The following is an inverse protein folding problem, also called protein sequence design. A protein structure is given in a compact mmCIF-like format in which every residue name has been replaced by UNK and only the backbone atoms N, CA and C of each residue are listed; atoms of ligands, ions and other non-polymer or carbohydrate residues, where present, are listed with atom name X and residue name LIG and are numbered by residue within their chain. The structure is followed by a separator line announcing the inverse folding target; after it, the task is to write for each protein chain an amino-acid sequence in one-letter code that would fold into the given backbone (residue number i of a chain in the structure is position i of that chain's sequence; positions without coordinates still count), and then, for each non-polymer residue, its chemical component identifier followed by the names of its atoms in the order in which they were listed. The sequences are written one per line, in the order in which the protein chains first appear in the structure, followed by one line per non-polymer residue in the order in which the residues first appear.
data_IF_316155658847
#
_entry.id   IF_316155658847
#
_cell.length_a   1.000
_cell.length_b   1.000
_cell.length_c   1.000
_cell.angle_alpha   90.00
_cell.angle_beta   90.00
_cell.angle_gamma   90.00
#
_symmetry.space_group_name_H-M   'P 1'
#
loop_
_entity.id
_entity.type
_entity.pdbx_description
1 polymer ?
#
# COMPACT_ATOMS: atom_id res chain seq x y z
N UNK A 1 86.94 10.23 -5.38
CA UNK A 1 86.33 11.07 -4.87
C UNK A 1 84.88 11.29 -5.61
N UNK A 2 83.66 9.90 -5.22
CA UNK A 2 82.43 10.03 -6.04
C UNK A 2 81.67 10.49 -4.63
N UNK A 3 80.60 11.00 -4.69
CA UNK A 3 79.71 11.74 -3.84
C UNK A 3 78.33 10.75 -4.11
N UNK A 4 77.68 10.16 -3.00
CA UNK A 4 76.72 9.93 -3.57
C UNK A 4 75.38 11.06 -3.72
N UNK A 5 74.27 10.98 -4.28
CA UNK A 5 73.03 11.45 -4.36
C UNK A 5 71.91 11.45 -3.24
N UNK A 6 71.30 12.58 -3.26
CA UNK A 6 70.43 12.59 -2.13
C UNK A 6 68.81 11.42 -2.37
N UNK A 7 68.25 11.17 -1.99
CA UNK A 7 67.07 10.63 -1.91
C UNK A 7 65.71 11.27 -1.90
N UNK A 8 64.91 11.28 -2.45
CA UNK A 8 63.92 11.84 -2.87
C UNK A 8 62.58 11.69 -1.90
N UNK A 9 62.01 12.28 -1.24
CA UNK A 9 61.54 12.43 -0.15
C UNK A 9 59.79 12.58 -0.93
N UNK A 10 59.14 11.64 -1.39
CA UNK A 10 57.34 11.74 -1.45
C UNK A 10 56.66 12.18 -0.47
N UNK A 11 56.20 13.40 -0.51
CA UNK A 11 54.58 13.94 0.43
C UNK A 11 53.86 13.11 -0.32
N UNK A 12 53.31 12.35 0.34
CA UNK A 12 51.59 12.39 -0.16
C UNK A 12 50.47 13.30 0.28
N UNK A 13 49.79 14.63 0.24
CA UNK A 13 49.12 14.58 -0.11
C UNK A 13 48.02 14.43 0.03
N UNK A 14 46.90 14.12 1.25
CA UNK A 14 45.75 13.06 0.94
C UNK A 14 44.47 14.34 0.97
N UNK A 15 44.02 14.04 -0.75
CA UNK A 15 43.04 14.83 -0.35
C UNK A 15 41.71 14.50 0.26
N UNK A 16 41.37 15.45 1.10
CA UNK A 16 40.35 15.44 1.67
C UNK A 16 38.61 15.42 0.92
N UNK A 17 37.95 14.50 0.78
CA UNK A 17 37.05 14.69 0.10
C UNK A 17 35.71 15.74 0.42
N UNK A 18 35.25 16.35 0.13
CA UNK A 18 33.92 17.85 0.26
C UNK A 18 32.63 16.45 1.34
N UNK A 19 32.46 17.16 1.94
CA UNK A 19 31.16 16.92 3.27
C UNK A 19 30.18 16.84 2.27
N UNK A 20 28.99 15.71 2.36
CA UNK A 20 28.28 15.56 1.64
C UNK A 20 27.26 16.39 1.90
N UNK A 21 26.66 16.68 0.30
CA UNK A 21 25.39 17.91 0.63
C UNK A 21 24.40 17.25 0.95
N UNK A 22 24.14 16.79 2.54
CA UNK A 22 22.82 17.07 3.52
C UNK A 22 21.61 17.89 2.86
N UNK A 23 20.88 17.57 1.83
CA UNK A 23 19.74 18.66 2.20
C UNK A 23 19.03 18.25 0.44
N UNK A 24 19.11 18.30 -0.53
CA UNK A 24 18.57 18.36 -1.55
C UNK A 24 17.05 17.45 -2.11
N UNK A 25 16.21 17.38 -1.28
CA UNK A 25 15.35 16.37 -1.08
C UNK A 25 13.58 17.05 -1.55
N UNK A 26 13.74 18.75 -2.21
CA UNK A 26 12.58 19.21 -2.34
C UNK A 26 12.53 19.57 -4.10
N UNK A 27 13.19 18.71 -5.35
CA UNK A 27 13.03 19.32 -6.24
C UNK A 27 11.87 18.94 -7.17
N UNK A 28 11.13 18.37 -6.61
CA UNK A 28 9.69 18.44 -7.47
C UNK A 28 8.59 18.77 -6.98
N UNK A 29 8.01 19.25 -5.60
CA UNK A 29 6.92 19.80 -5.39
C UNK A 29 6.90 21.40 -5.50
N UNK A 30 5.31 21.95 -5.08
CA UNK A 30 4.87 22.86 -5.33
C UNK A 30 5.39 23.46 -4.03
N UNK A 31 6.12 24.44 -3.32
CA UNK A 31 6.25 25.11 -2.55
C UNK A 31 5.17 25.76 -1.59
N UNK A 32 4.33 26.16 -2.24
CA UNK A 32 2.92 26.74 -1.48
C UNK A 32 1.96 25.41 -1.51
N UNK A 33 1.62 24.51 -2.38
CA UNK A 33 0.22 23.73 -2.51
C UNK A 33 0.64 22.48 -2.31
N UNK A 34 1.84 21.90 -1.76
CA UNK A 34 2.97 20.70 -1.59
C UNK A 34 2.44 19.69 -2.44
N UNK A 35 1.70 20.02 -3.61
CA UNK A 35 1.40 19.26 -4.83
C UNK A 35 2.58 19.09 -5.46
N UNK A 36 2.95 17.46 -6.03
CA UNK A 36 3.74 17.15 -6.61
C UNK A 36 3.22 17.96 -8.28
N UNK A 37 4.89 18.10 -9.01
CA UNK A 37 5.07 18.95 -9.84
C UNK A 37 5.16 17.57 -11.18
N UNK A 38 5.45 16.88 -11.18
CA UNK A 38 5.19 15.87 -12.09
C UNK A 38 4.04 16.04 -13.34
N UNK A 39 4.53 16.38 -14.59
CA UNK A 39 4.04 16.76 -15.72
C UNK A 39 3.14 17.98 -15.45
N UNK A 40 3.42 19.15 -14.78
CA UNK A 40 2.87 19.83 -14.61
C UNK A 40 3.60 21.42 -15.26
N UNK A 41 3.13 22.57 -15.05
CA UNK A 41 4.13 23.81 -15.62
C UNK A 41 4.28 24.55 -14.36
N UNK A 42 5.40 24.51 -13.94
CA UNK A 42 6.48 25.58 -13.00
C UNK A 42 7.13 26.52 -13.31
N UNK A 43 6.95 27.16 -12.43
CA UNK A 43 7.51 28.65 -12.02
C UNK A 43 8.43 28.90 -11.04
N UNK A 44 9.78 28.85 -11.61
CA UNK A 44 10.71 29.54 -10.58
C UNK A 44 10.48 30.49 -9.40
N UNK A 45 10.26 30.83 -8.27
CA UNK A 45 10.29 32.10 -7.51
C UNK A 45 11.67 32.84 -7.13
N UNK A 46 11.86 33.29 -8.31
CA UNK A 46 13.07 34.48 -8.29
C UNK A 46 12.79 35.18 -6.89
N UNK A 47 13.79 36.26 -6.48
CA UNK A 47 13.55 37.37 -5.60
C UNK A 47 12.23 38.37 -6.22
N UNK A 48 11.16 38.75 -4.97
CA UNK A 48 9.90 39.13 -5.60
C UNK A 48 9.30 39.46 -5.42
N UNK A 49 8.11 39.89 -5.28
CA UNK A 49 6.71 40.34 -4.57
C UNK A 49 6.17 39.05 -4.14
N UNK A 50 6.40 38.17 -5.34
CA UNK A 50 5.78 37.10 -5.28
C UNK A 50 6.01 36.07 -4.60
N UNK A 51 7.31 35.85 -4.00
CA UNK A 51 7.79 35.06 -3.28
C UNK A 51 8.03 35.41 -1.88
N UNK A 52 8.06 36.96 -1.53
CA UNK A 52 7.84 37.45 -0.20
C UNK A 52 6.12 37.18 0.45
N UNK A 53 5.25 37.33 -0.84
CA UNK A 53 3.78 36.60 -0.07
C UNK A 53 3.77 35.49 0.34
N UNK A 54 3.62 34.42 -1.01
CA UNK A 54 4.00 33.08 -0.73
C UNK A 54 4.98 32.25 0.92
N UNK A 55 6.19 33.65 0.65
CA UNK A 55 6.79 33.11 1.91
C UNK A 55 5.93 33.53 3.67
N UNK A 56 5.23 34.58 3.59
CA UNK A 56 4.49 35.22 4.99
C UNK A 56 2.98 33.72 4.62
N UNK A 57 2.53 33.13 3.66
CA UNK A 57 1.27 32.43 3.76
C UNK A 57 2.42 31.04 4.12
N UNK A 58 3.39 30.61 3.98
CA UNK A 58 3.78 29.53 4.11
C UNK A 58 4.77 29.21 5.33
N UNK A 59 5.44 30.21 6.20
CA UNK A 59 5.53 30.68 7.32
C UNK A 59 5.15 29.48 8.34
N UNK A 60 5.64 28.87 9.23
CA UNK A 60 7.16 29.24 9.38
C UNK A 60 8.44 28.36 8.51
N UNK A 61 7.42 27.90 7.07
CA UNK A 61 8.83 27.12 5.70
C UNK A 61 9.59 28.25 4.97
N UNK A 62 10.91 27.69 5.33
CA UNK A 62 11.71 28.54 4.72
C UNK A 62 12.04 28.26 3.21
N UNK A 63 11.82 29.60 2.23
CA UNK A 63 11.85 28.72 0.58
C UNK A 63 13.34 28.74 0.38
N UNK A 64 13.96 28.40 -0.07
CA UNK A 64 15.20 27.61 -0.90
C UNK A 64 15.40 28.38 -2.18
N UNK A 65 16.29 28.60 -2.21
CA UNK A 65 16.54 29.48 -3.30
C UNK A 65 16.35 27.98 -5.16
N UNK A 66 15.95 28.31 -5.76
CA UNK A 66 15.43 27.69 -7.08
C UNK A 66 13.89 26.42 -6.69
N UNK A 67 13.11 26.81 -5.00
CA UNK A 67 11.95 26.93 -5.18
C UNK A 67 10.88 27.33 -6.37
N UNK A 68 10.09 26.19 -6.56
CA UNK A 68 9.31 26.12 -7.54
C UNK A 68 7.84 26.16 -7.23
N UNK A 69 6.86 27.00 -7.70
CA UNK A 69 5.43 26.93 -7.48
C UNK A 69 4.88 26.36 -8.79
N UNK A 70 3.54 25.67 -8.59
CA UNK A 70 2.86 25.12 -9.81
C UNK A 70 1.95 26.05 -10.63
N UNK A 71 2.35 27.09 -11.82
CA UNK A 71 1.34 27.49 -12.51
C UNK A 71 0.02 28.15 -11.66
N UNK A 72 -0.59 27.26 -11.32
CA UNK A 72 -1.56 27.71 -10.50
C UNK A 72 -1.95 28.50 -9.21
N UNK A 73 -0.75 28.38 -8.17
CA UNK A 73 -0.12 29.17 -7.36
C UNK A 73 0.43 30.26 -8.21
N UNK A 74 1.01 30.29 -9.29
CA UNK A 74 1.96 31.10 -9.24
C UNK A 74 1.15 32.46 -9.83
N UNK A 75 -0.32 31.78 -10.87
CA UNK A 75 -1.31 32.70 -11.05
C UNK A 75 -2.19 33.56 -9.69
N UNK A 76 -2.44 32.55 -8.35
CA UNK A 76 -2.72 33.17 -7.80
C UNK A 76 -2.00 34.10 -6.54
N UNK A 77 -0.83 34.08 -6.55
CA UNK A 77 0.27 34.96 -5.84
C UNK A 77 0.22 36.16 -6.65
N UNK A 78 0.23 36.47 -8.26
CA UNK A 78 -0.31 38.02 -9.04
C UNK A 78 -1.20 38.09 -8.68
N UNK A 79 -2.37 37.84 -8.84
CA UNK A 79 -3.64 38.09 -8.25
C UNK A 79 -3.73 39.09 -7.01
N UNK A 80 -3.50 38.19 -6.11
CA UNK A 80 -3.51 39.04 -4.96
C UNK A 80 -2.07 40.03 -4.59
N UNK A 81 -1.09 39.79 -5.25
CA UNK A 81 -0.13 41.48 -5.42
C UNK A 81 -1.38 42.38 -6.55
N UNK A 82 -1.75 42.15 -7.53
CA UNK A 82 -2.72 43.26 -8.34
C UNK A 82 -3.36 43.60 -7.30
N UNK A 83 -4.02 42.70 -6.79
CA UNK A 83 -5.01 43.45 -5.81
C UNK A 83 -4.74 44.17 -4.16
N UNK A 84 -3.81 43.96 -4.12
CA UNK A 84 -2.82 44.82 -2.94
C UNK A 84 -2.34 46.42 -3.34
N UNK A 85 -1.84 46.62 -4.77
CA UNK A 85 -1.73 47.37 -5.47
C UNK A 85 -2.96 48.44 -5.57
N UNK A 86 -3.65 48.05 -6.33
CA UNK A 86 -5.11 48.62 -5.96
C UNK A 86 -6.16 49.04 -4.87
N UNK A 87 -5.54 49.19 -4.07
CA UNK A 87 -6.21 49.44 -2.29
C UNK A 87 -5.74 50.90 -2.14
N UNK A 88 -4.66 51.60 -2.84
CA UNK A 88 -4.45 52.91 -2.53
C UNK A 88 -5.70 53.34 -3.40
N UNK A 89 -7.02 53.63 -3.11
CA UNK A 89 -7.62 55.19 -3.13
C UNK A 89 -8.96 54.60 -2.67
N UNK A 90 -9.29 54.56 -1.29
CA UNK A 90 -10.80 54.15 -0.42
C UNK A 90 -12.10 54.84 -1.39
N UNK A 91 -11.64 56.06 -2.15
CA UNK A 91 -13.33 56.51 -2.71
C UNK A 91 -13.48 55.84 -4.27
N UNK A 92 -12.22 55.20 -4.79
CA UNK A 92 -12.94 54.31 -5.97
C UNK A 92 -13.39 52.57 -5.79
N UNK A 93 -13.12 52.10 -4.76
CA UNK A 93 -13.23 50.89 -4.11
C UNK A 93 -14.26 50.31 -4.60
N UNK A 94 -15.42 51.03 -4.63
CA UNK A 94 -17.05 50.70 -4.57
C UNK A 94 -17.61 50.71 -6.42
N UNK A 95 -16.69 51.22 -6.76
CA UNK A 95 -16.65 51.07 -8.46
C UNK A 95 -16.08 49.95 -9.22
N UNK A 96 -14.78 49.75 -8.49
CA UNK A 96 -13.73 48.72 -8.98
C UNK A 96 -14.25 47.72 -8.92
N UNK A 97 -15.03 47.27 -7.62
CA UNK A 97 -15.69 46.19 -7.11
C UNK A 97 -16.86 45.82 -8.07
N UNK A 98 -17.86 46.71 -8.33
CA UNK A 98 -18.68 46.46 -9.52
C UNK A 98 -17.81 46.02 -10.71
N UNK A 99 -17.32 46.17 -11.35
CA UNK A 99 -16.38 45.92 -12.76
C UNK A 99 -15.19 45.11 -12.51
N UNK A 100 -15.33 44.17 -11.30
CA UNK A 100 -14.29 42.94 -11.33
C UNK A 100 -15.04 41.49 -11.74
N UNK A 101 -14.71 40.33 -12.27
CA UNK A 101 -14.90 39.28 -12.52
C UNK A 101 -15.02 38.74 -11.00
N UNK A 102 -16.38 38.43 -10.19
CA UNK A 102 -16.51 37.86 -9.07
C UNK A 102 -15.60 36.64 -8.57
N UNK A 103 -15.63 35.72 -9.60
CA UNK A 103 -14.64 34.44 -9.76
C UNK A 103 -13.48 34.53 -9.41
N UNK A 104 -12.68 35.10 -10.78
CA UNK A 104 -11.15 35.45 -11.33
C UNK A 104 -10.50 37.23 -10.19
N UNK A 105 -11.29 37.82 -10.30
CA UNK A 105 -11.34 39.63 -9.98
C UNK A 105 -10.57 40.27 -10.90
N UNK A 106 -10.49 39.51 -11.95
CA UNK A 106 -10.08 39.81 -13.60
C UNK A 106 -11.03 41.63 -13.61
N UNK A 107 -10.60 42.54 -14.07
CA UNK A 107 -11.21 43.80 -14.32
C UNK A 107 -11.67 43.26 -15.91
N UNK A 108 -13.61 43.78 -15.84
CA UNK A 108 -14.58 43.30 -17.25
C UNK A 108 -14.46 44.62 -17.74
N UNK A 109 -13.56 46.16 -17.45
CA UNK A 109 -13.84 47.13 -18.62
C UNK A 109 -13.57 46.94 -19.94
N UNK A 110 -12.54 46.05 -20.50
CA UNK A 110 -12.53 45.93 -21.85
C UNK A 110 -12.89 43.92 -22.07
N UNK A 111 -13.62 43.58 -21.41
CA UNK A 111 -13.92 41.97 -21.00
C UNK A 111 -15.78 41.72 -21.07
N UNK A 112 -15.92 41.28 -22.19
CA UNK A 112 -17.63 40.64 -22.49
C UNK A 112 -17.60 39.85 -21.04
N UNK A 113 -18.83 40.25 -20.03
CA UNK A 113 -19.01 40.39 -19.34
C UNK A 113 -20.57 39.53 -18.95
N UNK A 114 -21.03 38.81 -18.18
CA UNK A 114 -22.39 38.51 -17.56
C UNK A 114 -22.81 38.25 -16.23
N UNK A 115 -23.96 38.55 -15.97
CA UNK A 115 -24.55 38.49 -15.03
C UNK A 115 -24.85 37.44 -14.52
N UNK A 116 -24.86 37.05 -13.11
CA UNK A 116 -24.32 35.46 -12.83
C UNK A 116 -26.17 35.36 -12.29
N UNK A 117 -26.77 34.83 -13.00
CA UNK A 117 -28.22 34.27 -13.12
C UNK A 117 -28.50 33.11 -11.58
N UNK A 118 -29.73 33.42 -11.55
CA UNK A 118 -30.19 32.03 -9.98
C UNK A 118 -29.73 31.08 -11.10
N UNK A 119 -29.31 29.77 -10.64
CA UNK A 119 -29.16 28.50 -11.29
C UNK A 119 -27.96 27.80 -10.72
N UNK A 120 -27.66 26.47 -11.28
CA UNK A 120 -26.37 25.54 -10.93
C UNK A 120 -25.07 25.82 -11.29
N UNK A 121 -25.05 26.78 -12.41
CA UNK A 121 -23.39 27.62 -12.73
C UNK A 121 -23.61 28.88 -11.35
N UNK A 122 -24.81 29.36 -10.47
CA UNK A 122 -24.34 29.87 -9.54
C UNK A 122 -23.41 29.50 -8.74
N UNK A 123 -23.93 28.39 -8.04
CA UNK A 123 -23.76 27.33 -7.09
C UNK A 123 -22.26 27.16 -7.08
N UNK A 124 -21.89 26.77 -8.57
CA UNK A 124 -20.43 26.41 -9.09
C UNK A 124 -19.68 27.43 -8.88
N UNK A 125 -20.36 28.73 -9.26
CA UNK A 125 -19.35 30.00 -8.94
C UNK A 125 -19.41 29.95 -7.19
N UNK A 126 -20.38 29.73 -6.47
CA UNK A 126 -19.98 30.17 -5.00
C UNK A 126 -18.94 29.15 -4.51
N UNK A 127 -18.97 27.58 -4.45
CA UNK A 127 -18.23 26.85 -4.91
C UNK A 127 -16.92 27.29 -4.48
N UNK A 128 -16.57 28.05 -5.89
CA UNK A 128 -15.25 28.00 -6.36
C UNK A 128 -14.50 29.74 -5.62
N UNK A 129 -15.62 30.56 -5.12
CA UNK A 129 -14.68 32.08 -4.40
C UNK A 129 -15.14 31.44 -2.99
N UNK A 130 -15.99 30.27 -2.20
CA UNK A 130 -15.16 30.34 -0.83
C UNK A 130 -14.32 30.62 -0.23
N UNK A 131 -14.31 31.49 1.01
CA UNK A 131 -15.53 32.07 1.15
C UNK A 131 -15.88 33.17 1.36
N UNK A 132 -15.95 33.83 -0.09
CA UNK A 132 -16.38 34.99 -0.33
C UNK A 132 -17.60 34.47 -0.94
N UNK A 133 -18.96 35.49 -0.57
CA UNK A 133 -19.97 35.87 -1.23
C UNK A 133 -20.37 36.77 -2.35
N UNK A 134 -21.20 36.35 -3.12
CA UNK A 134 -21.16 36.90 -4.69
C UNK A 134 -22.08 38.64 -4.01
N UNK A 135 -21.41 39.61 -4.39
CA UNK A 135 -22.08 41.27 -4.32
C UNK A 135 -23.62 40.28 -5.08
N UNK A 136 -24.61 41.78 -4.69
CA UNK A 136 -25.65 41.77 -5.18
C UNK A 136 -25.09 42.56 -6.73
N UNK A 137 -25.69 42.18 -7.89
CA UNK A 137 -25.54 42.78 -9.22
C UNK A 137 -23.93 42.24 -9.78
N UNK A 138 -23.15 41.16 -8.76
CA UNK A 138 -22.18 40.37 -9.14
C UNK A 138 -21.88 40.65 -10.30
N UNK A 139 -20.85 40.13 -11.11
CA UNK A 139 -20.32 40.04 -12.53
C UNK A 139 -19.00 39.29 -12.30
N UNK A 140 -18.98 38.27 -13.71
CA UNK A 140 -18.54 37.04 -14.44
C UNK A 140 -17.78 37.59 -15.48
N UNK A 141 -16.63 37.44 -15.92
CA UNK A 141 -16.01 37.45 -16.84
C UNK A 141 -16.60 36.32 -18.07
N UNK A 142 -17.12 36.45 -19.46
CA UNK A 142 -17.05 35.32 -20.17
C UNK A 142 -16.35 33.76 -20.33
N UNK A 143 -15.68 34.24 -19.62
CA UNK A 143 -14.44 33.01 -19.49
C UNK A 143 -14.75 32.15 -18.51
N UNK A 144 -14.43 32.81 -16.89
CA UNK A 144 -14.98 32.01 -15.72
C UNK A 144 -16.44 32.01 -16.32
N UNK A 145 -17.23 32.51 -16.77
CA UNK A 145 -19.27 32.16 -17.04
C UNK A 145 -19.19 30.60 -17.90
N UNK A 146 -18.44 30.36 -18.95
CA UNK A 146 -18.45 29.27 -19.87
C UNK A 146 -17.78 28.33 -19.10
N UNK A 147 -16.83 28.37 -17.98
CA UNK A 147 -15.86 27.61 -17.09
C UNK A 147 -17.25 26.71 -16.50
N UNK A 148 -18.17 27.82 -15.50
CA UNK A 148 -18.84 27.02 -14.47
C UNK A 148 -19.79 26.74 -15.51
N UNK A 149 -20.23 26.72 -16.69
CA UNK A 149 -21.50 26.40 -17.66
C UNK A 149 -20.81 24.96 -18.18
N UNK A 150 -19.38 24.68 -18.68
CA UNK A 150 -19.01 23.43 -18.51
C UNK A 150 -18.41 22.61 -17.49
N UNK A 151 -18.16 23.32 -16.14
CA UNK A 151 -18.58 22.09 -14.68
C UNK A 151 -19.92 21.64 -14.89
N UNK A 152 -20.93 22.21 -14.56
CA UNK A 152 -22.34 21.92 -15.02
C UNK A 152 -22.89 20.77 -15.06
N UNK A 153 -22.29 21.08 -17.05
CA UNK A 153 -22.55 20.27 -17.73
C UNK A 153 -22.00 18.59 -17.60
N UNK A 154 -20.86 19.15 -17.38
CA UNK A 154 -19.76 17.25 -16.91
C UNK A 154 -20.41 17.04 -15.36
N UNK A 155 -21.15 17.66 -14.74
CA UNK A 155 -21.66 16.60 -13.14
C UNK A 155 -22.96 16.12 -13.78
N UNK A 156 -23.66 17.17 -14.60
CA UNK A 156 -25.31 16.02 -15.21
C UNK A 156 -24.83 15.30 -15.95
N UNK A 157 -23.47 14.97 -16.54
CA UNK A 157 -23.57 13.83 -17.37
C UNK A 157 -22.57 12.65 -16.49
N UNK A 158 -21.91 13.36 -15.59
CA UNK A 158 -21.60 12.29 -14.42
C UNK A 158 -22.46 11.89 -13.86
N UNK A 159 -23.71 12.25 -13.47
CA UNK A 159 -24.64 11.75 -12.97
C UNK A 159 -25.72 10.88 -13.68
N UNK A 160 -26.08 11.66 -15.10
CA UNK A 160 -26.55 10.70 -15.84
C UNK A 160 -25.98 9.61 -16.23
N UNK A 161 -24.63 9.00 -16.13
CA UNK A 161 -23.56 8.37 -16.51
C UNK A 161 -23.70 7.21 -15.11
N UNK A 162 -23.66 7.69 -13.51
CA UNK A 162 -24.01 7.14 -12.83
C UNK A 162 -25.94 6.63 -12.94
N UNK A 163 -26.69 7.17 -13.17
CA UNK A 163 -27.44 6.52 -13.09
C UNK A 163 -27.86 5.35 -13.85
N UNK A 164 -27.38 5.45 -15.24
CA UNK A 164 -26.93 4.62 -16.50
C UNK A 164 -26.60 3.59 -16.06
N UNK A 165 -25.79 3.43 -15.02
CA UNK A 165 -24.54 2.80 -14.31
C UNK A 165 -25.63 2.12 -13.30
N UNK A 166 -26.47 2.41 -12.61
CA UNK A 166 -26.87 2.01 -11.51
C UNK A 166 -27.98 0.74 -12.05
N UNK A 167 -28.40 1.00 -13.49
CA UNK A 167 -28.70 -0.11 -13.82
C UNK A 167 -28.61 -1.53 -14.94
N UNK A 168 -26.81 -1.10 -14.58
CA UNK A 168 -25.88 -2.14 -15.57
C UNK A 168 -24.42 -2.86 -14.62
N UNK A 169 -24.74 -2.09 -13.38
CA UNK A 169 -23.42 -3.16 -12.19
C UNK A 169 -25.01 -3.65 -11.37
N UNK A 170 -24.91 -5.10 -12.33
CA UNK A 170 -25.51 -6.21 -11.53
C UNK A 170 -24.06 -6.54 -10.67
N UNK A 171 -23.98 -5.92 -9.77
CA UNK A 171 -22.79 -6.00 -8.39
C UNK A 171 -22.08 -7.15 -8.87
N UNK A 172 -21.22 -6.66 -9.67
CA UNK A 172 -20.12 -7.18 -10.47
C UNK A 172 -19.09 -7.74 -8.96
N UNK A 173 -18.85 -8.67 -7.92
CA UNK A 173 -18.08 -8.46 -7.55
C UNK A 173 -16.70 -9.80 -7.73
N UNK A 174 -15.82 -9.58 -7.26
CA UNK A 174 -13.92 -10.53 -7.50
C UNK A 174 -15.07 -11.75 -6.93
N UNK A 175 -14.77 -12.99 -7.52
CA UNK A 175 -15.81 -14.43 -6.82
C UNK A 175 -14.77 -14.90 -5.91
N UNK A 176 -13.22 -14.77 -5.91
CA UNK A 176 -12.57 -14.68 -4.86
C UNK A 176 -12.63 -13.78 -3.65
N UNK A 177 -12.32 -12.56 -3.55
CA UNK A 177 -12.23 -11.92 -2.16
C UNK A 177 -13.51 -11.17 -2.13
N UNK A 178 -14.89 -10.89 -2.94
CA UNK A 178 -15.79 -10.71 -2.96
C UNK A 178 -16.18 -9.35 -3.05
N UNK A 179 -15.07 -8.20 -3.25
CA UNK A 179 -14.83 -7.18 -3.13
C UNK A 179 -15.42 -6.50 -4.81
N UNK A 180 -15.85 -5.08 -4.65
CA UNK A 180 -17.46 -5.15 -6.19
C UNK A 180 -15.40 -4.48 -7.10
N UNK A 181 -15.75 -4.89 -8.05
CA UNK A 181 -15.24 -4.86 -9.14
C UNK A 181 -15.33 -3.56 -10.06
N UNK A 182 -16.12 -2.84 -9.59
CA UNK A 182 -16.33 -1.30 -9.97
C UNK A 182 -15.10 -0.76 -10.25
N UNK A 183 -14.97 -0.48 -11.13
CA UNK A 183 -13.60 0.44 -11.74
C UNK A 183 -12.20 0.17 -11.68
N UNK A 184 -11.67 -1.39 -11.53
CA UNK A 184 -10.94 -2.15 -10.93
C UNK A 184 -10.57 -2.54 -12.35
N UNK A 185 -9.26 -2.87 -12.61
CA UNK A 185 -9.11 -4.16 -13.65
C UNK A 185 -9.83 -5.40 -13.45
N UNK A 186 -9.95 -6.24 -14.22
CA UNK A 186 -11.12 -7.70 -13.93
C UNK A 186 -9.87 -8.81 -14.64
N UNK A 187 -10.17 -9.76 -14.19
CA UNK A 187 -9.64 -11.04 -15.35
C UNK A 187 -10.82 -12.00 -15.35
N UNK A 188 -11.06 -12.50 -16.38
CA UNK A 188 -11.92 -13.43 -16.84
C UNK A 188 -11.52 -14.90 -15.62
N UNK A 189 -12.02 -15.61 -15.30
CA UNK A 189 -11.65 -16.64 -14.92
C UNK A 189 -11.63 -17.46 -15.93
N UNK A 190 -10.43 -18.34 -16.74
CA UNK A 190 -10.17 -19.25 -17.77
C UNK A 190 -10.85 -20.81 -17.43
N UNK A 191 -11.43 -21.44 -17.97
CA UNK A 191 -11.68 -23.48 -17.32
C UNK A 191 -9.73 -23.45 -17.49
N UNK A 192 -9.35 -24.12 -16.51
CA UNK A 192 -8.09 -24.27 -15.80
C UNK A 192 -7.71 -24.64 -14.45
N UNK A 193 -6.26 -25.08 -14.21
CA UNK A 193 -6.25 -24.93 -13.02
C UNK A 193 -6.24 -23.41 -12.05
N UNK A 194 -6.51 -22.38 -12.81
CA UNK A 194 -6.61 -21.12 -11.92
C UNK A 194 -8.11 -20.90 -11.36
N UNK A 195 -8.79 -21.95 -12.01
CA UNK A 195 -10.25 -21.91 -11.48
C UNK A 195 -10.14 -23.00 -10.37
N UNK A 196 -9.80 -23.94 -10.72
CA UNK A 196 -9.67 -24.66 -9.17
C UNK A 196 -8.74 -24.40 -8.23
N UNK A 197 -8.05 -23.36 -8.63
CA UNK A 197 -7.33 -22.76 -7.41
C UNK A 197 -8.30 -21.81 -6.59
N UNK A 198 -8.97 -21.01 -7.67
CA UNK A 198 -9.78 -20.04 -6.88
C UNK A 198 -11.22 -20.73 -6.12
N UNK A 199 -12.02 -22.21 -6.68
CA UNK A 199 -12.46 -22.24 -6.66
C UNK A 199 -12.46 -23.42 -4.61
N UNK A 200 -11.18 -23.67 -4.69
CA UNK A 200 -10.56 -24.62 -3.60
C UNK A 200 -10.41 -23.02 -2.83
N UNK A 201 -10.61 -21.83 -2.46
CA UNK A 201 -9.91 -21.32 -2.16
C UNK A 201 -11.46 -20.42 -1.41
N UNK A 202 -12.51 -20.93 -2.34
CA UNK A 202 -13.99 -20.10 -1.89
C UNK A 202 -14.62 -21.18 -1.74
N UNK A 203 -14.41 -22.18 -1.57
CA UNK A 203 -15.25 -23.59 -0.92
C UNK A 203 -16.08 -22.69 0.56
N UNK A 204 -17.42 -23.33 0.59
CA UNK A 204 -17.74 -23.87 0.13
C UNK A 204 -19.15 -23.34 -1.31
N UNK A 205 -18.75 -22.28 -1.51
CA UNK A 205 -19.34 -21.27 -2.50
C UNK A 205 -18.80 -22.19 -4.06
N UNK A 206 -20.09 -22.20 -4.87
CA UNK A 206 -19.75 -22.53 -6.10
C UNK A 206 -19.10 -21.26 -7.21
N UNK A 207 -18.51 -21.33 -7.93
CA UNK A 207 -18.08 -20.22 -8.69
C UNK A 207 -18.79 -20.15 -9.99
N UNK A 208 -19.35 -19.34 -10.44
CA UNK A 208 -19.84 -19.17 -11.47
C UNK A 208 -19.19 -19.17 -12.91
N UNK A 209 -20.05 -20.06 -13.98
CA UNK A 209 -19.28 -19.34 -15.06
C UNK A 209 -18.43 -18.68 -16.03
N UNK A 210 -19.34 -17.66 -15.40
CA UNK A 210 -18.54 -16.45 -15.85
C UNK A 210 -18.02 -15.45 -14.68
N UNK A 211 -17.89 -16.02 -14.01
CA UNK A 211 -16.89 -15.61 -12.69
C UNK A 211 -15.33 -14.75 -13.36
N UNK A 212 -15.31 -13.11 -12.38
CA UNK A 212 -14.36 -12.61 -12.50
C UNK A 212 -13.61 -12.17 -11.06
N UNK A 213 -12.36 -12.16 -11.26
CA UNK A 213 -11.69 -11.97 -10.34
C UNK A 213 -10.93 -10.36 -10.19
N UNK A 214 -10.97 -9.85 -9.30
CA UNK A 214 -9.90 -8.53 -9.23
C UNK A 214 -7.95 -8.80 -9.80
N UNK A 215 -7.82 -8.06 -9.93
CA UNK A 215 -5.87 -7.73 -10.80
C UNK A 215 -5.24 -8.54 -9.69
N UNK A 216 -5.15 -8.04 -7.80
CA UNK A 216 -4.60 -8.57 -6.85
C UNK A 216 -5.01 -10.38 -6.74
N UNK A 217 -6.39 -10.68 -7.02
CA UNK A 217 -6.55 -12.26 -7.02
C UNK A 217 -6.30 -13.10 -7.78
N UNK A 218 -6.61 -12.29 -9.45
CA UNK A 218 -5.53 -13.30 -10.48
C UNK A 218 -4.04 -13.62 -10.34
N UNK A 219 -3.07 -12.38 -10.04
CA UNK A 219 -1.93 -12.10 -10.00
C UNK A 219 -1.62 -13.76 -8.42
N UNK A 220 -1.90 -13.48 -7.29
CA UNK A 220 -2.10 -15.07 -6.07
C UNK A 220 -2.57 -15.92 -7.15
N UNK A 221 -3.28 -15.64 -7.96
CA UNK A 221 -3.73 -17.09 -8.16
C UNK A 221 -2.89 -17.69 -9.19
N UNK A 222 -1.97 -17.24 -10.18
CA UNK A 222 -1.18 -17.10 -11.19
C UNK A 222 0.09 -17.70 -10.70
N UNK A 223 0.92 -17.16 -9.38
CA UNK A 223 1.63 -17.44 -8.52
C UNK A 223 1.15 -18.71 -8.09
N UNK A 224 0.20 -19.20 -6.94
CA UNK A 224 -0.01 -20.61 -6.37
C UNK A 224 0.06 -21.27 -7.66
N UNK A 225 -0.18 -21.49 -9.00
CA UNK A 225 -0.63 -22.56 -9.95
C UNK A 225 0.80 -22.63 -10.52
N UNK A 226 1.40 -21.55 -10.52
CA UNK A 226 3.20 -21.96 -10.76
C UNK A 226 3.84 -22.63 -10.09
N UNK A 227 3.72 -22.19 -8.62
CA UNK A 227 4.58 -22.96 -7.58
C UNK A 227 3.93 -24.74 -7.64
N UNK A 228 2.41 -24.86 -7.38
CA UNK A 228 2.00 -25.89 -7.75
C UNK A 228 3.08 -26.67 -9.00
N UNK A 229 2.43 -26.09 -10.40
CA UNK A 229 3.45 -26.81 -11.39
C UNK A 229 5.04 -27.13 -11.16
N UNK A 230 5.10 -26.20 -10.66
CA UNK A 230 6.76 -26.64 -11.28
C UNK A 230 7.38 -27.38 -9.39
N UNK A 231 6.46 -27.57 -8.46
CA UNK A 231 6.57 -28.42 -7.25
C UNK A 231 6.28 -29.91 -7.87
N UNK A 232 5.33 -30.49 -8.96
CA UNK A 232 5.14 -31.64 -9.54
C UNK A 232 5.62 -32.04 -10.56
N UNK A 233 6.84 -31.18 -11.28
CA UNK A 233 7.56 -31.33 -12.16
C UNK A 233 8.91 -31.53 -11.53
N UNK A 234 9.63 -31.38 -10.45
CA UNK A 234 10.71 -31.61 -9.46
C UNK A 234 10.64 -33.01 -9.11
N UNK A 235 11.55 -33.99 -9.40
CA UNK A 235 11.64 -35.14 -8.87
C UNK A 235 12.19 -34.98 -7.59
N UNK A 236 11.61 -35.21 -6.40
CA UNK A 236 11.50 -35.09 -5.33
C UNK A 236 12.38 -35.94 -5.20
N UNK A 237 13.51 -35.14 -4.19
CA UNK A 237 14.65 -35.59 -3.75
C UNK A 237 13.80 -36.69 -2.51
N UNK A 238 14.61 -37.76 -2.89
CA UNK A 238 14.39 -39.16 -2.88
C UNK A 238 14.78 -38.37 -0.78
N UNK A 239 13.96 -38.32 0.46
CA UNK A 239 14.45 -37.88 1.22
C UNK A 239 15.10 -39.64 2.04
N UNK A 240 16.06 -39.65 1.96
CA UNK A 240 16.65 -40.75 2.82
C UNK A 240 16.38 -40.88 3.85
N UNK A 241 15.65 -41.95 4.07
CA UNK A 241 14.64 -42.35 4.88
C UNK A 241 15.52 -43.83 5.87
N UNK A 242 15.43 -44.34 7.18
CA UNK A 242 15.73 -45.02 7.71
C UNK A 242 15.04 -45.26 8.90
N UNK A 243 15.02 -46.61 8.29
CA UNK A 243 13.61 -47.89 9.56
C UNK A 243 14.54 -47.90 10.46
N UNK A 244 13.89 -47.59 11.79
CA UNK A 244 14.47 -48.13 12.93
C UNK A 244 13.57 -49.07 13.66
N UNK A 245 13.74 -50.28 13.99
CA UNK A 245 12.80 -51.42 14.43
C UNK A 245 11.85 -51.20 15.49
N UNK A 246 12.61 -50.55 16.53
CA UNK A 246 12.51 -50.32 18.11
C UNK A 246 11.63 -48.84 17.93
N UNK A 247 11.94 -48.32 17.23
CA UNK A 247 11.33 -47.10 17.32
C UNK A 247 10.40 -46.31 16.33
N UNK A 248 9.02 -46.04 16.54
CA UNK A 248 7.90 -45.07 15.43
C UNK A 248 8.11 -43.76 16.19
N UNK A 249 7.60 -42.83 15.74
CA UNK A 249 7.71 -41.45 15.29
C UNK A 249 5.90 -40.94 15.25
N UNK A 250 5.25 -39.79 15.72
CA UNK A 250 4.14 -39.34 15.62
C UNK A 250 4.37 -38.61 14.22
N UNK A 251 2.94 -38.27 13.43
CA UNK A 251 2.90 -37.69 12.24
C UNK A 251 3.25 -35.74 12.44
N UNK A 252 3.56 -35.52 11.55
CA UNK A 252 4.18 -34.07 11.96
C UNK A 252 2.92 -33.06 11.31
N UNK A 253 1.82 -33.35 12.52
CA UNK A 253 1.13 -32.49 12.17
C UNK A 253 0.21 -31.74 13.34
N UNK A 254 0.41 -30.34 12.64
CA UNK A 254 0.23 -29.12 13.26
C UNK A 254 -1.70 -28.73 13.47
N UNK A 255 -2.27 -29.89 12.45
CA UNK A 255 -3.59 -29.74 12.77
C UNK A 255 -4.76 -30.29 13.64
N UNK A 256 -4.15 -31.62 14.20
CA UNK A 256 -5.00 -32.18 15.23
C UNK A 256 -3.97 -33.09 16.72
N UNK A 257 -4.54 -33.08 17.63
CA UNK A 257 -3.92 -34.04 19.00
C UNK A 257 -3.13 -35.44 18.09
N UNK A 258 -1.71 -35.45 18.87
CA UNK A 258 -0.93 -36.73 18.24
C UNK A 258 -1.49 -37.57 18.56
N UNK A 259 -2.53 -37.85 19.35
CA UNK A 259 -3.33 -38.89 20.18
C UNK A 259 -4.12 -39.66 18.94
N UNK A 260 -4.16 -40.45 18.36
CA UNK A 260 -4.80 -41.19 17.30
C UNK A 260 -6.11 -41.26 17.71
N UNK A 261 -7.70 -40.85 16.87
CA UNK A 261 -8.67 -40.40 17.31
C UNK A 261 -9.31 -39.80 17.84
N UNK A 262 -8.56 -38.98 18.70
CA UNK A 262 -8.59 -37.29 19.23
C UNK A 262 -9.67 -36.69 18.46
N UNK A 263 -10.20 -36.23 19.04
CA UNK A 263 -11.68 -35.15 18.68
C UNK A 263 -11.71 -33.83 19.06
N UNK A 264 -10.76 -33.54 20.04
CA UNK A 264 -10.41 -32.16 20.95
C UNK A 264 -10.09 -31.63 19.81
N UNK A 265 -10.68 -30.11 20.31
CA UNK A 265 -9.64 -28.69 18.89
C UNK A 265 -8.59 -28.44 19.68
N UNK A 266 -8.05 -28.83 20.72
CA UNK A 266 -7.26 -27.62 21.65
C UNK A 266 -5.68 -28.10 20.85
N UNK A 267 -4.99 -26.80 20.77
CA UNK A 267 -3.53 -27.68 20.20
C UNK A 267 -2.45 -27.03 21.01
N UNK A 268 -2.08 -27.91 21.65
CA UNK A 268 -0.70 -27.29 22.44
C UNK A 268 0.36 -28.01 22.03
N UNK A 269 1.55 -27.15 22.17
CA UNK A 269 2.30 -27.58 21.69
C UNK A 269 3.05 -28.64 22.90
N UNK A 270 3.37 -29.87 22.78
CA UNK A 270 4.13 -30.65 23.45
C UNK A 270 5.12 -30.47 23.93
N UNK A 271 5.00 -29.99 25.62
CA UNK A 271 6.75 -29.75 25.87
C UNK A 271 7.34 -31.05 26.05
N UNK A 272 8.80 -30.27 26.04
CA UNK A 272 9.99 -31.54 26.02
C UNK A 272 10.45 -32.08 26.77
N UNK A 273 10.28 -31.56 28.08
CA UNK A 273 9.72 -33.12 29.07
C UNK A 273 8.91 -34.08 28.70
N UNK A 274 7.91 -33.73 28.42
CA UNK A 274 6.75 -34.72 28.40
C UNK A 274 7.37 -35.93 26.68
N UNK A 275 7.91 -34.71 25.55
CA UNK A 275 8.48 -35.84 24.51
C UNK A 275 9.41 -36.69 24.92
N UNK A 276 10.34 -36.23 25.75
CA UNK A 276 11.91 -36.95 26.26
C UNK A 276 10.93 -38.42 27.41
N UNK A 277 10.01 -38.32 27.92
CA UNK A 277 9.43 -39.15 28.57
C UNK A 277 8.30 -40.31 27.78
N UNK A 278 8.12 -39.72 27.14
CA UNK A 278 7.32 -40.70 25.83
C UNK A 278 8.26 -41.55 24.82
N UNK A 279 9.47 -40.53 24.70
CA UNK A 279 10.59 -41.66 24.03
C UNK A 279 11.31 -42.61 24.62
N UNK A 280 11.32 -42.14 26.30
CA UNK A 280 12.46 -43.10 27.31
C UNK A 280 11.17 -44.52 27.15
N UNK A 281 9.75 -43.79 27.56
CA UNK A 281 9.00 -45.11 28.20
C UNK A 281 8.64 -45.98 27.26
N UNK A 282 7.96 -45.48 26.09
CA UNK A 282 7.30 -46.01 25.36
C UNK A 282 8.21 -45.95 23.79
N UNK A 283 9.26 -45.66 23.36
CA UNK A 283 9.95 -45.86 22.38
C UNK A 283 9.11 -44.72 21.17
N UNK A 284 8.41 -43.84 21.24
CA UNK A 284 7.71 -43.00 20.19
C UNK A 284 8.34 -41.61 20.28
N UNK A 285 9.11 -41.58 19.51
CA UNK A 285 9.47 -39.91 18.70
C UNK A 285 7.93 -39.06 18.76
N UNK A 286 8.04 -38.08 19.84
CA UNK A 286 6.77 -37.35 19.48
C UNK A 286 7.63 -36.01 18.49
N UNK A 287 6.98 -35.85 17.63
CA UNK A 287 7.57 -34.60 16.31
C UNK A 287 7.49 -33.37 16.70
N UNK A 288 8.35 -32.57 16.61
CA UNK A 288 8.51 -31.16 16.76
C UNK A 288 7.37 -30.00 16.80
N UNK A 289 6.58 -30.29 15.90
CA UNK A 289 5.41 -29.82 15.29
C UNK A 289 3.72 -30.86 15.33
N UNK A 290 4.31 -31.95 16.44
CA UNK A 290 2.77 -32.26 17.02
C UNK A 290 2.46 -31.51 17.94
N UNK A 291 1.08 -31.88 18.05
CA UNK A 291 -0.05 -31.21 18.88
C UNK A 291 -0.14 -32.07 20.18
N UNK A 292 -0.95 -31.55 21.28
CA UNK A 292 -1.85 -32.21 22.41
C UNK A 292 -2.58 -31.37 22.77
N UNK A 293 -3.88 -31.65 23.27
CA UNK A 293 -4.95 -31.32 24.06
C UNK A 293 -4.50 -31.64 25.67
N UNK A 294 -5.21 -30.47 26.09
CA UNK A 294 -5.24 -30.45 28.09
C UNK A 294 -5.36 -32.15 28.25
N UNK A 295 -6.31 -32.34 28.05
CA UNK A 295 -7.14 -33.41 28.53
C UNK A 295 -5.93 -34.92 28.55
N UNK A 296 -5.56 -34.98 27.34
CA UNK A 296 -4.11 -36.15 26.96
C UNK A 296 -2.87 -35.48 27.96
N UNK A 297 -2.86 -33.81 27.74
CA UNK A 297 -1.55 -33.44 28.53
C UNK A 297 -1.81 -33.79 29.99
N UNK A 298 -2.66 -33.75 30.61
CA UNK A 298 -2.91 -34.32 31.72
C UNK A 298 -2.85 -35.94 32.08
N UNK A 299 -2.62 -36.28 31.46
CA UNK A 299 -2.04 -38.08 31.58
C UNK A 299 -0.79 -38.17 32.01
N UNK A 300 -1.00 -38.85 32.80
CA UNK A 300 0.23 -39.33 33.19
C UNK A 300 1.00 -40.87 32.79
N UNK A 301 -0.35 -41.69 32.35
CA UNK A 301 -0.06 -43.00 31.83
C UNK A 301 -0.20 -42.97 29.84
N UNK A 302 0.34 -43.13 29.33
CA UNK A 302 1.22 -43.03 28.26
C UNK A 302 1.04 -44.72 27.74
N UNK A 303 0.82 -45.80 28.29
CA UNK A 303 1.01 -46.97 27.79
C UNK A 303 -0.08 -47.52 26.88
N UNK A 304 -1.61 -46.62 26.22
CA UNK A 304 -2.10 -47.03 25.32
C UNK A 304 -1.42 -46.64 23.35
N UNK A 305 -0.21 -45.67 23.90
CA UNK A 305 0.45 -45.17 22.54
C UNK A 305 1.11 -46.82 21.89
N UNK A 306 1.62 -47.88 22.68
CA UNK A 306 1.82 -49.11 22.21
C UNK A 306 0.63 -49.82 21.52
N UNK A 307 -0.60 -49.10 21.44
CA UNK A 307 -1.77 -50.07 20.50
C UNK A 307 -1.74 -48.86 19.46
N UNK A 308 -1.09 -48.55 18.95
CA UNK A 308 -0.95 -47.59 17.61
C UNK A 308 0.06 -47.95 16.83
N UNK A 309 -0.05 -48.16 15.25
CA UNK A 309 1.22 -48.48 14.53
C UNK A 309 1.75 -46.54 14.12
N UNK A 310 2.54 -46.28 14.37
CA UNK A 310 3.13 -45.15 14.39
C UNK A 310 3.87 -45.69 13.18
N UNK A 311 4.52 -44.58 11.98
CA UNK A 311 5.29 -44.97 11.12
C UNK A 311 7.03 -44.87 11.73
N UNK A 312 7.45 -46.03 11.12
CA UNK A 312 8.90 -46.48 11.79
C UNK A 312 10.28 -45.69 11.00
N UNK A 313 10.07 -45.05 9.54
CA UNK A 313 10.49 -44.72 8.89
C UNK A 313 11.00 -43.62 9.40
N UNK A 314 12.39 -43.17 9.48
CA UNK A 314 12.53 -41.33 9.78
C UNK A 314 13.91 -40.60 8.75
N UNK A 315 13.04 -39.63 8.52
CA UNK A 315 14.05 -38.52 7.79
C UNK A 315 15.63 -37.93 8.26
N UNK A 316 16.34 -37.67 8.01
CA UNK A 316 17.75 -37.30 8.83
C UNK A 316 17.50 -36.18 9.62
N UNK A 317 16.08 -35.26 9.22
CA UNK A 317 16.11 -34.01 10.52
C UNK A 317 15.40 -35.04 11.69
N UNK A 318 14.79 -35.72 11.41
CA UNK A 318 14.07 -36.33 12.72
C UNK A 318 14.65 -37.14 13.37
N UNK A 319 15.51 -38.14 12.93
CA UNK A 319 17.02 -38.55 13.91
C UNK A 319 17.65 -37.37 14.88
N UNK A 320 18.14 -36.34 14.08
CA UNK A 320 18.67 -35.54 14.56
C UNK A 320 18.40 -34.71 15.65
N UNK A 321 16.64 -34.62 15.43
CA UNK A 321 15.95 -34.18 16.45
C UNK A 321 15.62 -34.95 17.65
N UNK A 322 15.58 -36.64 17.04
CA UNK A 322 14.94 -37.29 18.04
C UNK A 322 16.73 -37.58 19.04
N UNK A 323 17.95 -37.66 18.22
CA UNK A 323 19.05 -37.65 18.99
C UNK A 323 18.99 -36.43 20.16
N UNK A 324 18.73 -35.07 19.53
CA UNK A 324 18.93 -34.40 20.42
C UNK A 324 18.54 -33.93 21.75
N UNK A 325 17.01 -34.40 21.60
CA UNK A 325 16.31 -34.87 22.82
C UNK A 325 16.94 -35.86 23.43
N UNK A 326 17.30 -37.05 23.24
CA UNK A 326 17.90 -37.92 24.18
C UNK A 326 19.10 -37.42 24.55
N UNK A 327 19.95 -36.66 24.20
CA UNK A 327 21.15 -36.51 24.51
C UNK A 327 21.43 -34.99 25.86
N UNK A 328 20.38 -34.31 25.78
CA UNK A 328 20.23 -33.54 27.01
C UNK A 328 20.64 -33.98 28.76
N UNK A 329 22.09 -34.12 29.22
CA UNK A 329 22.13 -34.14 29.76
C UNK A 329 20.89 -33.42 31.34
N UNK A 330 20.85 -33.91 32.27
CA UNK A 330 20.01 -33.07 33.09
C UNK A 330 20.56 -32.06 33.69
N UNK A 331 20.74 -31.01 33.07
CA UNK A 331 20.48 -29.68 33.92
C UNK A 331 19.79 -29.75 35.94
N UNK A 332 20.48 -30.26 36.28
CA UNK A 332 19.73 -30.81 37.97
C UNK A 332 19.93 -28.82 38.56
N UNK A 333 19.36 -28.84 38.25
CA UNK A 333 18.69 -27.41 39.91
C UNK A 333 17.69 -27.73 40.70
#
# INVERSE_FOLDING_TARGET
MSVPAPADTMTYHKEMSPPPHEGQQHTNVCVWCQSSLHNRRAHALPEGPERRLISERISPQKILDGSLVCYTCWVRARSILQRQCEVISEETASSAILNSCVWCLCSLNRRRRHSIPEGPERNEIITRIYPREIPPGGLVCYACWVSARRNVKRGANIDKRREDQKHNHRNVVCASCGISLFRRQTHSLPSGPERDEVAARIYPRELPGHALVCITCWTQTIENVQVQQVNEQLPQPRMETIQLDQFTHTTSSSRNCFVPLCTHSERLRVPRCLRKLILTSQKVFVTENARICNEHKSLHNWEFLDQHEFSNTFTKNEMESMLNLAIDVQEIN
#
